data_IF_723589994991
#
_entry.id   IF_723589994991
#
_cell.length_a   1.000
_cell.length_b   1.000
_cell.length_c   1.000
_cell.angle_alpha   90.00
_cell.angle_beta   90.00
_cell.angle_gamma   90.00
#
_symmetry.space_group_name_H-M   'P 1'
#
loop_
_entity.id
_entity.type
_entity.pdbx_description
1 polymer ?
#
# COMPACT_ATOMS: atom_id res chain seq x y z
N UNK A 1 -3.27 10.32 -25.83
CA UNK A 1 -3.80 9.09 -24.93
C UNK A 1 -4.55 9.57 -24.20
N UNK A 2 -5.98 9.04 -24.24
CA UNK A 2 -6.58 9.23 -22.72
C UNK A 2 -6.11 8.47 -21.49
N UNK A 3 -5.92 8.94 -20.53
CA UNK A 3 -5.47 7.66 -19.91
C UNK A 3 -6.90 7.06 -19.60
N UNK A 4 -6.81 6.14 -18.94
CA UNK A 4 -7.59 5.05 -18.71
C UNK A 4 -8.23 5.40 -17.01
N UNK A 5 -9.79 6.03 -17.40
CA UNK A 5 -10.34 6.55 -16.28
C UNK A 5 -10.47 5.85 -15.56
N UNK A 6 -9.95 4.93 -14.94
CA UNK A 6 -10.05 3.61 -13.93
C UNK A 6 -8.74 3.93 -12.89
N UNK A 7 -7.50 4.49 -13.89
CA UNK A 7 -6.29 4.79 -12.85
C UNK A 7 -5.92 5.62 -12.62
N UNK A 8 -6.96 6.97 -12.80
CA UNK A 8 -7.36 7.61 -12.21
C UNK A 8 -7.17 8.37 -10.51
N UNK A 9 -6.94 8.29 -9.81
CA UNK A 9 -6.45 8.30 -8.10
C UNK A 9 -7.72 8.97 -7.55
N UNK A 10 -9.14 7.99 -7.66
CA UNK A 10 -10.01 9.12 -6.77
C UNK A 10 -10.39 8.57 -5.62
N UNK A 11 -10.05 7.68 -5.28
CA UNK A 11 -10.24 6.78 -3.80
C UNK A 11 -9.00 7.52 -3.01
N UNK A 12 -9.56 8.07 -1.75
CA UNK A 12 -8.81 8.28 -0.79
C UNK A 12 -8.46 7.49 0.46
N UNK A 13 -7.22 7.22 1.14
CA UNK A 13 -7.30 6.35 2.23
C UNK A 13 -6.33 7.32 3.61
N UNK A 14 -6.84 7.39 4.22
CA UNK A 14 -6.52 7.71 5.21
C UNK A 14 -5.81 7.11 6.52
N UNK A 15 -4.65 6.86 7.02
CA UNK A 15 -4.61 6.49 8.28
C UNK A 15 -3.94 7.24 9.05
N UNK A 16 -3.95 6.52 10.65
CA UNK A 16 -3.96 7.66 11.94
C UNK A 16 -1.88 6.85 12.32
N UNK A 17 -1.24 7.39 12.21
CA UNK A 17 0.30 6.93 13.28
C UNK A 17 0.34 7.34 13.94
N UNK A 18 0.74 6.61 15.22
CA UNK A 18 1.85 6.66 16.42
C UNK A 18 3.06 7.80 16.11
N UNK A 19 3.70 8.38 16.86
CA UNK A 19 4.70 9.09 17.06
C UNK A 19 6.35 8.23 16.59
N UNK A 20 5.70 7.32 16.64
CA UNK A 20 7.00 6.10 16.31
C UNK A 20 7.10 5.72 15.02
N UNK A 21 5.72 5.16 14.56
CA UNK A 21 5.33 4.34 13.17
C UNK A 21 5.57 6.06 12.32
N UNK A 22 5.09 7.51 12.92
CA UNK A 22 5.43 8.45 11.74
C UNK A 22 6.69 8.81 11.77
N UNK A 23 7.70 8.67 12.59
CA UNK A 23 9.05 8.92 12.58
C UNK A 23 10.08 7.59 12.07
N UNK A 24 9.56 6.45 11.83
CA UNK A 24 10.02 5.40 10.83
C UNK A 24 9.93 5.84 9.26
N UNK A 25 8.47 6.04 9.18
CA UNK A 25 7.89 6.51 8.17
C UNK A 25 8.98 8.04 7.45
N UNK A 26 9.22 8.85 8.21
CA UNK A 26 9.80 10.12 7.67
C UNK A 26 11.52 9.43 7.36
N UNK A 27 11.97 8.38 8.15
CA UNK A 27 13.39 7.96 8.53
C UNK A 27 13.25 7.28 6.88
N UNK A 28 12.22 6.77 6.65
CA UNK A 28 12.53 6.44 5.03
C UNK A 28 12.07 6.69 3.56
N UNK A 29 11.47 8.12 3.95
CA UNK A 29 10.88 9.11 2.90
C UNK A 29 12.39 9.84 2.75
N UNK A 30 13.14 10.21 4.14
CA UNK A 30 14.37 10.70 4.01
C UNK A 30 15.39 9.86 3.16
N UNK A 31 15.56 8.72 3.22
CA UNK A 31 16.30 7.60 2.89
C UNK A 31 16.00 7.03 1.29
N UNK A 32 14.98 7.13 1.15
CA UNK A 32 14.81 6.75 -0.30
C UNK A 32 14.25 8.05 -1.29
N UNK A 33 13.72 8.80 -0.86
CA UNK A 33 13.70 10.25 -1.65
C UNK A 33 12.40 10.38 -2.30
N UNK A 34 11.64 9.55 -2.30
CA UNK A 34 9.88 9.64 -2.03
C UNK A 34 9.15 10.10 -1.22
N UNK A 35 7.80 10.46 -1.90
CA UNK A 35 7.31 11.22 -0.96
C UNK A 35 6.06 10.25 -0.07
N UNK A 36 6.24 10.19 1.03
CA UNK A 36 5.31 9.65 2.38
C UNK A 36 4.31 8.82 1.64
N UNK A 37 3.18 9.72 0.42
CA UNK A 37 2.14 8.63 -0.52
C UNK A 37 2.37 8.11 -1.33
N UNK A 38 3.36 8.10 -1.31
CA UNK A 38 3.71 7.40 -2.73
C UNK A 38 4.75 5.81 -1.84
N UNK A 39 5.42 6.16 -0.86
CA UNK A 39 5.53 5.09 0.09
C UNK A 39 4.82 3.85 0.64
N UNK A 40 4.07 4.71 1.25
CA UNK A 40 2.92 3.94 1.69
C UNK A 40 1.50 3.41 0.96
N UNK A 41 1.57 3.83 0.04
CA UNK A 41 1.00 3.58 -1.31
C UNK A 41 1.86 2.07 -1.26
N UNK A 42 2.82 1.89 -1.44
CA UNK A 42 4.10 1.63 -2.51
C UNK A 42 3.96 -0.25 -1.42
N UNK A 43 3.92 0.04 -0.33
CA UNK A 43 4.39 -0.68 1.15
C UNK A 43 2.58 -1.52 1.17
N UNK A 44 1.77 -0.64 1.30
CA UNK A 44 0.11 -1.48 0.99
C UNK A 44 0.28 -2.45 0.16
N UNK A 45 0.31 -1.86 -1.16
CA UNK A 45 0.05 -2.71 -2.40
C UNK A 45 0.67 -3.97 -2.31
N UNK A 46 2.08 -3.75 -1.79
CA UNK A 46 3.42 -5.19 -2.07
C UNK A 46 2.52 -5.87 -0.84
N UNK A 47 2.47 -5.55 0.05
CA UNK A 47 1.22 -6.53 1.20
C UNK A 47 0.07 -6.85 0.51
N UNK A 48 -0.65 -6.21 -0.03
CA UNK A 48 -1.80 -6.90 -0.42
C UNK A 48 -1.56 -8.17 -1.54
N UNK A 49 -0.70 -7.43 -2.08
CA UNK A 49 -0.57 -9.06 -3.40
C UNK A 49 0.13 -10.12 -2.93
N UNK A 50 1.01 -9.96 -1.76
CA UNK A 50 1.50 -10.62 -0.80
C UNK A 50 0.68 -11.57 -0.27
N UNK A 51 -0.40 -11.26 0.41
CA UNK A 51 -1.25 -11.48 1.38
C UNK A 51 -2.36 -12.42 0.07
N UNK A 52 -2.79 -12.26 -1.43
CA UNK A 52 -3.37 -12.40 -2.18
C UNK A 52 -2.77 -13.40 -2.65
N UNK A 53 -1.61 -13.51 -2.88
CA UNK A 53 -0.86 -15.07 -3.53
C UNK A 53 -0.78 -16.02 -2.14
N UNK A 54 -0.69 -15.38 -1.14
CA UNK A 54 -0.38 -15.89 -0.26
C UNK A 54 -1.63 -17.13 0.53
N UNK A 55 -2.47 -16.94 -0.02
CA UNK A 55 -3.63 -17.34 0.04
C UNK A 55 -3.94 -18.46 -1.25
N UNK A 56 -3.46 -19.72 -1.67
CA UNK A 56 -3.54 -20.03 -2.76
C UNK A 56 -4.82 -20.94 -3.25
N UNK A 57 -4.84 -21.48 -1.77
CA UNK A 57 -6.53 -22.29 -1.64
C UNK A 57 -6.48 -23.24 -0.01
N UNK A 58 -7.84 -22.10 0.18
CA UNK A 58 -8.00 -22.36 1.67
C UNK A 58 -9.62 -22.60 2.00
N UNK A 59 -10.29 -21.84 0.72
CA UNK A 59 -11.84 -21.93 0.18
C UNK A 59 -12.05 -23.14 -0.50
N UNK A 60 -11.36 -23.96 -1.11
CA UNK A 60 -11.04 -25.18 -1.95
C UNK A 60 -11.36 -26.71 -0.55
N UNK A 61 -10.49 -26.20 0.47
CA UNK A 61 -10.25 -27.37 1.87
C UNK A 61 -12.15 -26.98 2.69
N UNK A 62 -13.05 -26.34 2.86
CA UNK A 62 -14.34 -25.92 3.66
C UNK A 62 -15.09 -25.34 2.61
N UNK A 63 -15.67 -25.98 1.62
CA UNK A 63 -17.06 -25.41 1.27
C UNK A 63 -17.22 -25.77 -0.18
#
# INVERSE_FOLDING_TARGET
MYPDPKRIRKHRATLNLDDYEQGLIDALVNYTGLSQAELLRRLALSEARDLLLAEPNVERAIA
#
